data_IF_124049377092
#
_entry.id   IF_124049377092
#
_cell.length_a   1.000
_cell.length_b   1.000
_cell.length_c   1.000
_cell.angle_alpha   90.00
_cell.angle_beta   90.00
_cell.angle_gamma   90.00
#
_symmetry.space_group_name_H-M   'P 1'
#
loop_
_entity.id
_entity.type
_entity.pdbx_description
1 polymer ?
#
# COMPACT_ATOMS: atom_id res chain seq x y z
N UNK A 1 -0.91 -34.36 5.82
CA UNK A 1 -0.01 -34.10 5.04
C UNK A 1 0.10 -32.42 4.43
N UNK A 2 -0.61 -31.89 3.48
CA UNK A 2 -1.14 -30.87 2.72
C UNK A 2 -1.36 -29.55 4.63
N UNK A 3 -2.04 -30.24 5.57
CA UNK A 3 -2.24 -29.03 6.53
C UNK A 3 -0.42 -29.04 7.07
N UNK A 4 0.07 -30.01 7.51
CA UNK A 4 1.20 -29.87 7.73
C UNK A 4 2.78 -28.96 6.98
N UNK A 5 2.17 -29.73 5.69
CA UNK A 5 3.08 -28.43 4.91
C UNK A 5 2.74 -26.98 4.43
N UNK A 6 1.67 -26.49 4.76
CA UNK A 6 1.25 -25.17 4.96
C UNK A 6 1.26 -24.45 6.72
N UNK A 7 1.75 -25.49 7.64
CA UNK A 7 2.19 -24.58 8.62
C UNK A 7 3.50 -25.18 8.98
N UNK A 8 4.21 -25.89 8.32
CA UNK A 8 5.64 -25.65 8.19
C UNK A 8 6.06 -24.78 7.12
N UNK A 9 5.34 -24.41 5.96
CA UNK A 9 5.99 -22.86 5.52
C UNK A 9 5.67 -21.50 5.86
N UNK A 10 4.30 -21.58 6.75
CA UNK A 10 3.75 -20.69 7.78
C UNK A 10 5.08 -20.03 8.55
N UNK A 11 5.97 -21.50 8.97
CA UNK A 11 6.38 -21.32 10.23
C UNK A 11 7.84 -20.22 9.86
N UNK A 12 8.14 -21.34 8.57
CA UNK A 12 9.69 -21.05 7.46
C UNK A 12 9.77 -19.15 7.20
N UNK A 13 7.91 -18.91 6.21
CA UNK A 13 7.86 -17.52 5.77
C UNK A 13 7.96 -16.49 7.37
N UNK A 14 7.42 -17.43 8.53
CA UNK A 14 7.39 -15.99 9.73
C UNK A 14 8.97 -16.17 10.04
N UNK A 15 9.19 -17.12 10.14
CA UNK A 15 11.17 -16.81 10.46
C UNK A 15 11.70 -16.16 9.58
N UNK A 16 11.79 -15.87 8.34
CA UNK A 16 11.95 -15.06 7.31
C UNK A 16 11.38 -13.57 7.64
N UNK A 17 10.78 -13.41 7.92
CA UNK A 17 9.90 -11.89 8.78
C UNK A 17 10.52 -11.49 9.13
N UNK A 18 10.76 -12.51 10.37
CA UNK A 18 11.50 -12.26 12.16
C UNK A 18 12.88 -11.65 11.85
N UNK A 19 13.70 -12.87 10.79
CA UNK A 19 14.80 -12.75 10.49
C UNK A 19 15.29 -11.64 9.62
N UNK A 20 14.50 -10.80 8.71
CA UNK A 20 14.92 -9.78 8.49
C UNK A 20 14.16 -8.56 8.68
N UNK A 21 13.75 -8.25 10.06
CA UNK A 21 13.31 -7.12 10.73
C UNK A 21 14.51 -7.16 11.62
N UNK A 22 15.34 -7.93 11.75
CA UNK A 22 16.78 -7.74 12.83
C UNK A 22 17.79 -6.80 12.03
N UNK A 23 17.75 -6.94 10.68
CA UNK A 23 18.19 -5.59 9.38
C UNK A 23 17.31 -4.10 9.33
N UNK A 24 16.73 -3.84 10.40
CA UNK A 24 15.97 -2.48 9.89
C UNK A 24 16.66 -1.44 11.15
N UNK A 25 16.52 -0.31 10.31
CA UNK A 25 17.51 0.94 11.18
C UNK A 25 16.73 0.95 12.83
N UNK A 26 17.85 1.53 13.59
CA UNK A 26 16.84 1.67 14.81
C UNK A 26 16.14 2.73 14.91
N UNK A 27 15.54 2.77 15.69
CA UNK A 27 13.92 3.38 16.17
C UNK A 27 14.95 4.86 16.26
N UNK A 28 14.32 6.03 15.31
CA UNK A 28 15.03 7.95 15.33
C UNK A 28 16.31 7.56 14.35
N UNK A 29 16.77 6.68 13.75
CA UNK A 29 17.76 6.80 13.20
C UNK A 29 17.42 6.39 11.87
N UNK A 30 16.65 7.00 10.85
CA UNK A 30 16.62 6.58 9.54
C UNK A 30 17.85 6.62 8.37
N UNK A 31 18.63 7.04 8.93
CA UNK A 31 20.57 7.12 8.23
C UNK A 31 19.97 8.04 6.75
N UNK A 32 20.88 7.95 5.79
CA UNK A 32 20.71 8.24 4.73
C UNK A 32 19.92 8.36 3.81
N UNK A 33 18.53 9.40 3.89
CA UNK A 33 17.22 9.40 3.33
C UNK A 33 16.93 10.51 1.92
N UNK A 34 17.71 10.73 0.69
CA UNK A 34 17.58 11.75 -0.13
C UNK A 34 16.36 12.11 -0.61
N UNK A 35 15.28 11.23 -0.59
CA UNK A 35 14.11 11.40 -0.83
C UNK A 35 13.20 12.05 0.08
N UNK A 36 13.18 11.56 0.90
CA UNK A 36 11.91 12.10 2.33
C UNK A 36 12.89 13.60 2.71
N UNK A 37 14.13 13.73 2.21
CA UNK A 37 14.73 14.98 2.86
C UNK A 37 14.14 16.25 1.26
N UNK A 38 14.41 15.76 0.46
CA UNK A 38 13.93 16.68 -0.87
C UNK A 38 12.03 16.72 -0.50
N UNK A 39 11.38 15.78 -0.47
CA UNK A 39 10.20 15.92 -0.08
C UNK A 39 9.69 17.03 1.00
N UNK A 40 10.50 17.02 2.24
CA UNK A 40 10.30 17.94 3.35
C UNK A 40 10.66 18.79 2.76
N UNK A 41 11.84 19.40 1.80
CA UNK A 41 12.36 20.80 1.74
C UNK A 41 11.26 21.04 0.40
N UNK A 42 10.49 20.37 -0.42
CA UNK A 42 10.28 20.84 -1.91
C UNK A 42 8.48 20.72 -2.04
N UNK A 43 8.44 20.39 -0.97
CA UNK A 43 6.88 20.22 -1.28
C UNK A 43 5.68 21.28 -1.68
N UNK A 44 6.36 22.65 -0.76
CA UNK A 44 5.56 24.01 -0.70
C UNK A 44 5.86 24.48 -1.94
N UNK A 45 7.28 24.56 -2.31
CA UNK A 45 7.95 25.08 -3.41
C UNK A 45 6.94 24.64 -4.88
N UNK A 46 7.65 23.28 -5.13
CA UNK A 46 6.71 22.48 -6.23
C UNK A 46 5.56 22.41 -6.16
N UNK A 47 4.77 21.65 -4.87
CA UNK A 47 3.25 21.36 -5.34
C UNK A 47 2.24 22.20 -4.58
N UNK A 48 2.78 23.44 -3.61
CA UNK A 48 2.05 24.46 -3.09
C UNK A 48 1.30 23.73 -2.32
N UNK A 49 1.53 22.84 -1.55
CA UNK A 49 1.30 22.14 -0.31
C UNK A 49 2.13 22.39 0.90
N UNK A 50 1.17 22.81 1.89
CA UNK A 50 1.52 22.34 3.61
C UNK A 50 1.90 21.68 3.73
N UNK A 51 0.69 20.71 3.49
CA UNK A 51 0.87 19.50 3.86
C UNK A 51 1.95 18.16 3.18
N UNK A 52 2.93 17.65 3.34
CA UNK A 52 4.04 16.94 2.52
C UNK A 52 3.70 15.30 2.56
N UNK A 53 2.54 14.87 3.14
CA UNK A 53 1.98 14.05 3.16
C UNK A 53 0.84 13.42 2.08
N UNK A 54 -0.09 14.79 2.40
CA UNK A 54 -0.83 14.99 1.10
C UNK A 54 -0.08 15.22 -0.66
N UNK A 55 0.85 15.90 -0.25
CA UNK A 55 1.52 16.22 -1.47
C UNK A 55 2.46 14.61 -2.21
N UNK A 56 2.70 14.05 -1.46
CA UNK A 56 3.24 13.09 -1.41
C UNK A 56 2.26 12.08 -2.14
N UNK A 57 1.04 11.96 -1.48
CA UNK A 57 0.10 10.86 -1.71
C UNK A 57 -0.69 11.44 -3.35
N UNK A 58 -1.15 12.69 -3.37
CA UNK A 58 -1.57 12.74 -3.97
C UNK A 58 -0.87 13.28 -5.30
N UNK A 59 0.28 13.97 -5.14
CA UNK A 59 0.70 14.69 -6.13
C UNK A 59 2.26 14.33 -6.83
N UNK A 60 3.24 13.97 -5.79
CA UNK A 60 4.37 13.04 -6.38
C UNK A 60 4.23 11.84 -6.97
N UNK A 61 3.17 10.76 -6.15
CA UNK A 61 2.77 9.47 -6.27
C UNK A 61 1.43 9.34 -6.50
N UNK A 62 1.09 10.51 -7.11
CA UNK A 62 -0.64 10.43 -7.67
C UNK A 62 -0.83 9.08 -8.72
N UNK A 63 0.16 8.56 -9.03
CA UNK A 63 -0.53 7.53 -10.01
C UNK A 63 -1.01 6.05 -9.16
N UNK A 64 -0.28 5.48 -7.67
CA UNK A 64 -0.20 4.78 -6.63
C UNK A 64 -2.04 5.18 -6.29
N UNK A 65 -2.32 6.42 -6.23
CA UNK A 65 -3.66 6.59 -5.56
C UNK A 65 -4.56 6.66 -6.62
N UNK A 66 -4.34 6.87 -7.81
CA UNK A 66 -4.99 6.80 -8.89
C UNK A 66 -5.33 5.00 -9.18
N UNK A 67 -4.16 4.11 -8.67
CA UNK A 67 -4.58 3.03 -8.74
C UNK A 67 -5.27 2.29 -7.62
N UNK A 68 -4.60 2.70 -6.23
CA UNK A 68 -5.90 2.56 -4.82
C UNK A 68 -7.72 2.82 -5.53
N UNK A 69 -8.01 3.87 -5.80
CA UNK A 69 -9.20 4.33 -6.46
C UNK A 69 -9.75 3.33 -7.95
N UNK A 70 -8.95 2.47 -8.89
CA UNK A 70 -9.36 2.01 -9.28
C UNK A 70 -9.76 0.38 -8.69
N UNK A 71 -9.25 -0.20 -7.75
CA UNK A 71 -9.07 -1.18 -7.25
C UNK A 71 -10.25 -1.31 -6.40
N UNK A 72 -10.86 -0.28 -5.57
CA UNK A 72 -11.68 0.30 -5.26
C UNK A 72 -12.93 0.19 -5.77
N UNK A 73 -13.07 0.83 -6.97
CA UNK A 73 -14.45 0.99 -7.91
C UNK A 73 -14.30 -0.34 -8.34
N UNK A 74 -13.59 -1.06 -8.69
CA UNK A 74 -13.25 -2.79 -9.33
C UNK A 74 -14.38 -3.28 -8.84
N UNK A 75 -14.08 -3.34 -7.02
CA UNK A 75 -14.33 -4.09 -5.89
C UNK A 75 -15.94 -3.92 -5.71
N UNK A 76 -16.27 -2.48 -5.77
CA UNK A 76 -17.70 -2.11 -5.71
C UNK A 76 -18.67 -2.33 -7.09
N UNK A 77 -17.82 -2.18 -8.12
CA UNK A 77 -18.27 -3.15 -9.72
C UNK A 77 -18.72 -4.23 -9.37
N UNK A 78 -17.52 -5.11 -8.85
CA UNK A 78 -17.77 -6.64 -8.54
C UNK A 78 -18.92 -6.60 -7.69
N UNK A 79 -19.25 -6.62 -6.57
CA UNK A 79 -20.06 -6.50 -5.25
C UNK A 79 -21.43 -6.11 -6.43
N UNK A 80 -21.44 -4.84 -6.90
CA UNK A 80 -22.82 -4.60 -7.56
C UNK A 80 -23.21 -5.54 -8.30
N UNK A 81 -22.27 -6.06 -9.40
CA UNK A 81 -22.56 -7.12 -10.37
C UNK A 81 -23.20 -8.24 -9.88
N UNK A 82 -22.66 -9.18 -9.03
CA UNK A 82 -23.14 -9.87 -7.97
C UNK A 82 -24.58 -10.01 -7.94
N UNK A 83 -24.61 -8.87 -6.81
CA UNK A 83 -25.96 -8.86 -5.84
C UNK A 83 -26.80 -8.33 -6.98
N UNK A 84 -26.98 -8.01 -8.09
CA UNK A 84 -28.09 -7.47 -9.30
C UNK A 84 -28.55 -8.39 -9.51
N UNK A 85 -29.75 -8.33 -8.55
CA UNK A 85 -31.05 -9.37 -9.32
C UNK A 85 -30.99 -9.84 -10.79
N UNK A 86 -31.45 -10.83 -11.21
CA UNK A 86 -31.63 -10.79 -13.08
C UNK A 86 -33.07 -10.12 -13.33
N UNK A 87 -33.37 -9.50 -14.28
CA UNK A 87 -34.52 -9.13 -15.01
C UNK A 87 -35.60 -10.30 -14.93
N UNK A 88 -36.52 -10.50 -14.01
CA UNK A 88 -37.34 -11.66 -14.25
C UNK A 88 -37.87 -11.63 -15.53
N UNK A 89 -37.15 -12.59 -16.33
CA UNK A 89 -38.25 -13.18 -17.63
C UNK A 89 -39.86 -12.60 -17.84
N UNK A 90 -40.45 -11.79 -18.40
CA UNK A 90 -42.05 -12.25 -18.73
C UNK A 90 -42.27 -13.73 -18.47
#
# INVERSE_FOLDING_TARGET
MKKTLFVVAAIVLGALVVGAVDNIHPFGEPGTVPMDDYFIASALRDRSSENVVTSIVFDYRGFDTIGEAAVLFTALCSVTALFREGRKKP
#
